data_IF_861342955929
#
_entry.id   IF_861342955929
#
_cell.length_a   1.000
_cell.length_b   1.000
_cell.length_c   1.000
_cell.angle_alpha   90.00
_cell.angle_beta   90.00
_cell.angle_gamma   90.00
#
_symmetry.space_group_name_H-M   'P 1'
#
loop_
_entity.id
_entity.type
_entity.pdbx_description
1 polymer ?
#
# COMPACT_ATOMS: atom_id res chain seq x y z
N UNK A 1 -2.40 11.34 29.27
CA UNK A 1 -2.89 9.90 29.53
C UNK A 1 -1.95 8.84 29.80
N UNK A 2 -2.08 8.33 30.98
CA UNK A 2 -1.00 6.77 31.09
C UNK A 2 -1.88 5.80 30.25
N UNK A 3 -0.53 5.22 30.06
CA UNK A 3 -0.93 3.87 28.54
C UNK A 3 -0.09 2.79 29.34
N UNK A 4 -0.82 1.68 29.41
CA UNK A 4 0.44 0.42 29.27
C UNK A 4 0.65 -0.03 27.71
N UNK A 5 1.86 -0.39 27.12
CA UNK A 5 2.37 -0.74 26.48
C UNK A 5 3.21 -2.22 26.52
N UNK A 6 2.28 -2.72 25.20
CA UNK A 6 2.94 -4.28 25.36
C UNK A 6 3.16 -4.56 23.69
N UNK A 7 3.72 -5.41 22.87
CA UNK A 7 4.00 -5.73 22.00
C UNK A 7 4.29 -7.25 21.78
N UNK A 8 3.72 -8.05 20.52
CA UNK A 8 3.85 -9.31 20.28
C UNK A 8 4.07 -9.44 19.30
N UNK A 9 4.99 -10.14 18.58
CA UNK A 9 5.85 -10.82 17.23
C UNK A 9 4.62 -11.35 16.53
N UNK A 10 4.74 -11.27 15.22
CA UNK A 10 3.77 -11.85 13.94
C UNK A 10 4.98 -12.48 12.80
N UNK A 11 4.65 -13.60 12.21
CA UNK A 11 5.08 -14.35 11.07
C UNK A 11 3.94 -14.63 10.19
N UNK A 12 4.18 -14.58 9.23
CA UNK A 12 3.32 -15.34 7.65
C UNK A 12 4.04 -15.50 6.23
N UNK A 13 3.39 -16.45 6.09
CA UNK A 13 3.87 -16.70 4.97
C UNK A 13 2.92 -15.93 3.80
N UNK A 14 2.96 -15.57 2.88
CA UNK A 14 2.40 -15.02 1.65
C UNK A 14 1.75 -16.31 0.89
N UNK A 15 0.35 -16.47 0.61
CA UNK A 15 -0.65 -17.64 -0.04
C UNK A 15 0.29 -17.91 -1.82
N UNK A 16 1.51 -16.53 -2.10
CA UNK A 16 1.65 -16.53 -3.47
C UNK A 16 3.32 -15.41 -3.35
N UNK A 17 3.78 -15.85 -4.13
CA UNK A 17 5.17 -14.47 -3.66
C UNK A 17 4.50 -13.62 -4.57
N UNK A 18 5.04 -12.28 -4.31
CA UNK A 18 5.35 -11.52 -5.06
C UNK A 18 6.59 -10.77 -5.46
N UNK A 19 6.91 -10.65 -6.54
CA UNK A 19 7.86 -10.12 -7.49
C UNK A 19 7.70 -9.10 -8.07
N UNK A 20 8.88 -8.51 -7.74
CA UNK A 20 8.58 -6.77 -8.05
C UNK A 20 10.51 -7.00 -9.01
N UNK A 21 10.89 -5.50 -9.47
CA UNK A 21 12.04 -5.76 -10.10
C UNK A 21 13.31 -5.39 -9.29
N UNK A 22 13.15 -5.59 -7.83
CA UNK A 22 14.19 -4.99 -6.84
C UNK A 22 14.14 -6.41 -6.04
N UNK A 23 13.01 -7.05 -5.71
CA UNK A 23 12.67 -8.39 -4.51
C UNK A 23 11.77 -9.00 -4.35
N UNK A 24 11.66 -10.29 -3.85
CA UNK A 24 10.90 -11.10 -3.87
C UNK A 24 10.24 -11.21 -2.45
N UNK A 25 8.77 -10.90 -2.20
CA UNK A 25 8.03 -11.25 -1.00
C UNK A 25 8.04 -12.21 -0.88
N UNK A 26 7.80 -13.11 -0.12
CA UNK A 26 7.34 -14.79 0.07
C UNK A 26 6.74 -14.61 1.70
N UNK A 27 7.24 -13.91 2.40
CA UNK A 27 6.53 -14.01 4.20
C UNK A 27 6.75 -12.55 4.52
N UNK A 28 6.02 -12.22 5.62
CA UNK A 28 5.63 -10.82 6.43
C UNK A 28 6.28 -11.35 7.71
N UNK A 29 6.99 -10.45 8.86
CA UNK A 29 7.09 -10.60 9.99
C UNK A 29 7.47 -8.71 10.28
N UNK A 30 6.73 -8.95 11.88
CA UNK A 30 6.76 -7.59 12.34
C UNK A 30 6.02 -7.38 13.73
N UNK A 31 5.42 -6.69 14.51
CA UNK A 31 4.68 -6.21 15.33
C UNK A 31 3.40 -6.00 16.15
N UNK A 32 2.23 -6.67 16.25
CA UNK A 32 1.31 -5.90 16.92
C UNK A 32 1.57 -5.53 18.40
N UNK A 33 1.51 -3.83 18.12
CA UNK A 33 1.09 -3.45 19.67
C UNK A 33 0.06 -3.19 20.33
N UNK A 34 -0.14 -2.88 21.63
CA UNK A 34 -1.42 -2.75 22.07
C UNK A 34 -1.26 -1.87 23.24
N UNK A 35 -1.84 -0.63 23.19
CA UNK A 35 -1.76 0.38 24.06
C UNK A 35 -2.99 0.18 24.94
N UNK A 36 -2.86 0.42 26.05
CA UNK A 36 -4.03 0.27 27.18
C UNK A 36 -4.13 1.61 28.11
N UNK A 37 -5.38 2.19 28.01
CA UNK A 37 -5.64 2.92 29.21
C UNK A 37 -6.74 2.73 30.02
N UNK A 38 -6.41 2.89 31.28
CA UNK A 38 -7.53 2.68 31.96
C UNK A 38 -8.74 3.30 32.11
N UNK A 39 -9.12 3.79 31.90
CA UNK A 39 -10.19 4.82 31.25
C UNK A 39 -10.75 4.90 30.28
N UNK A 40 -10.27 4.80 29.15
CA UNK A 40 -10.48 4.72 27.57
C UNK A 40 -10.53 4.01 26.76
N UNK A 41 -10.26 2.96 26.97
CA UNK A 41 -9.77 1.32 26.74
C UNK A 41 -8.70 1.40 26.02
N UNK A 42 -8.73 0.52 24.72
CA UNK A 42 -7.43 -0.19 24.41
C UNK A 42 -7.54 0.10 22.80
N UNK A 43 -6.28 0.30 22.16
CA UNK A 43 -5.93 0.86 21.23
C UNK A 43 -4.72 -0.07 20.29
N UNK A 44 -4.92 -0.41 18.95
CA UNK A 44 -4.16 -1.86 18.51
C UNK A 44 -3.28 -0.83 17.14
N UNK A 45 -1.96 -1.16 17.35
CA UNK A 45 -1.16 -1.00 16.03
C UNK A 45 -0.30 -2.09 15.33
N UNK A 46 -0.01 -1.89 14.33
CA UNK A 46 1.03 -2.77 13.23
C UNK A 46 2.31 -2.19 12.85
N UNK A 47 3.24 -2.78 13.35
CA UNK A 47 4.69 -2.14 13.26
C UNK A 47 5.20 -3.58 11.87
N UNK A 48 5.06 -2.91 10.62
CA UNK A 48 5.05 -3.73 9.61
C UNK A 48 6.19 -3.30 8.69
N UNK A 49 7.52 -3.45 8.84
CA UNK A 49 8.45 -2.64 8.03
C UNK A 49 8.32 -3.58 6.74
N UNK A 50 8.24 -2.59 5.44
CA UNK A 50 8.43 -3.35 4.22
C UNK A 50 9.71 -3.97 3.36
N UNK A 51 11.03 -3.72 4.19
CA UNK A 51 12.36 -4.02 3.79
C UNK A 51 12.65 -5.08 4.85
N UNK A 52 12.90 -6.34 4.35
CA UNK A 52 13.53 -7.45 5.65
C UNK A 52 14.30 -6.66 7.09
N UNK A 53 15.67 -5.50 6.32
CA UNK A 53 16.75 -5.29 6.95
C UNK A 53 16.14 -4.15 8.04
N UNK A 54 14.66 -3.83 7.70
CA UNK A 54 14.25 -2.53 9.15
C UNK A 54 13.84 -2.93 10.04
N UNK A 55 13.51 -4.70 9.82
CA UNK A 55 13.39 -5.44 11.26
C UNK A 55 13.98 -5.15 12.61
N UNK A 56 15.60 -5.32 12.42
CA UNK A 56 16.26 -5.48 13.36
C UNK A 56 16.01 -3.93 13.85
N UNK A 57 16.00 -2.36 12.85
CA UNK A 57 16.23 -1.08 13.64
C UNK A 57 15.00 -1.08 14.48
N UNK A 58 13.17 -1.63 13.63
CA UNK A 58 12.47 -1.70 14.80
C UNK A 58 12.19 -2.21 16.03
N UNK A 59 13.15 -3.69 16.21
CA UNK A 59 13.38 -4.66 17.04
C UNK A 59 13.69 -3.41 18.18
N UNK A 60 14.72 -2.63 18.08
CA UNK A 60 16.24 -1.91 18.83
C UNK A 60 15.22 -0.84 19.40
N UNK A 61 14.25 -0.46 18.65
CA UNK A 61 13.53 0.77 18.74
C UNK A 61 12.22 0.33 19.85
N UNK A 62 11.59 -0.69 18.97
CA UNK A 62 10.36 -1.30 20.20
C UNK A 62 10.82 -1.40 21.45
N UNK A 63 12.10 -2.02 22.16
CA UNK A 63 12.56 -1.94 23.14
C UNK A 63 13.22 -1.14 24.15
N UNK A 64 13.05 0.43 23.61
CA UNK A 64 13.46 1.47 24.08
C UNK A 64 11.95 1.86 24.52
N UNK A 65 10.74 1.47 23.79
CA UNK A 65 9.22 1.48 24.55
C UNK A 65 8.84 1.50 25.95
N UNK A 66 8.85 2.03 27.12
CA UNK A 66 9.03 1.60 28.65
C UNK A 66 7.36 0.73 28.55
N UNK A 67 7.04 0.00 29.60
CA UNK A 67 5.93 -0.46 30.11
C UNK A 67 4.73 0.50 29.93
N UNK A 68 5.00 1.08 30.93
CA UNK A 68 4.23 2.11 31.43
C UNK A 68 4.49 3.68 30.50
N UNK A 69 4.09 4.63 29.96
CA UNK A 69 4.29 5.62 29.50
C UNK A 69 3.16 6.90 29.58
N UNK A 70 3.60 8.03 29.64
CA UNK A 70 2.55 9.23 29.01
C UNK A 70 2.12 9.11 27.58
N UNK A 71 0.97 9.36 26.91
CA UNK A 71 0.88 9.67 26.12
C UNK A 71 1.62 10.93 24.85
N UNK A 72 1.96 11.95 26.29
CA UNK A 72 2.90 12.80 25.26
C UNK A 72 4.36 12.41 25.58
N UNK A 73 4.58 11.69 25.92
CA UNK A 73 6.41 10.79 26.33
C UNK A 73 6.54 9.92 25.54
N UNK A 74 5.35 9.30 25.02
CA UNK A 74 5.67 8.05 23.75
C UNK A 74 5.82 8.91 22.74
N UNK A 75 4.70 10.40 22.24
CA UNK A 75 4.81 10.39 21.00
C UNK A 75 5.71 11.25 20.83
N UNK A 76 6.62 11.70 22.03
CA UNK A 76 7.71 12.49 21.91
C UNK A 76 8.95 11.26 21.33
N UNK A 77 9.21 10.55 22.46
CA UNK A 77 9.63 9.65 21.59
C UNK A 77 10.13 8.72 20.85
N UNK A 78 8.99 8.61 20.19
CA UNK A 78 9.02 8.16 18.58
C UNK A 78 9.58 8.88 17.30
N UNK A 79 9.14 10.31 17.52
CA UNK A 79 9.54 11.18 16.96
C UNK A 79 10.35 10.99 15.48
N UNK A 80 11.95 10.22 16.26
CA UNK A 80 12.97 9.81 15.71
C UNK A 80 13.19 8.03 15.33
N UNK A 81 11.70 7.56 15.58
CA UNK A 81 12.02 6.08 15.81
C UNK A 81 11.12 6.06 14.17
N UNK A 82 11.53 4.73 13.82
CA UNK A 82 11.15 4.34 12.16
C UNK A 82 9.95 4.72 11.69
N UNK A 83 9.34 4.95 10.43
CA UNK A 83 8.09 5.38 10.14
C UNK A 83 7.04 4.36 10.85
N UNK A 84 7.39 3.52 10.73
CA UNK A 84 6.32 1.97 10.77
C UNK A 84 5.60 1.80 12.38
N UNK A 85 6.67 2.44 13.41
CA UNK A 85 6.59 2.73 14.55
C UNK A 85 5.48 3.51 15.07
N UNK A 86 6.44 4.71 14.23
CA UNK A 86 5.56 6.11 14.41
C UNK A 86 3.63 5.96 14.00
N UNK A 87 3.65 4.93 12.47
CA UNK A 87 2.37 4.43 12.48
C UNK A 87 1.56 4.19 13.05
N UNK A 88 2.07 2.85 13.96
CA UNK A 88 1.64 2.08 14.62
C UNK A 88 1.28 2.71 16.17
N UNK A 89 2.16 3.67 16.45
CA UNK A 89 2.08 4.09 17.87
C UNK A 89 0.68 4.54 17.48
N UNK A 90 0.45 5.83 16.23
CA UNK A 90 -0.52 6.79 16.16
C UNK A 90 -1.83 6.31 15.78
N UNK A 91 -1.45 5.20 15.67
CA UNK A 91 -3.13 4.26 15.10
C UNK A 91 -4.09 4.06 16.40
N UNK A 92 -2.83 3.12 17.43
CA UNK A 92 -3.24 2.77 18.46
C UNK A 92 -3.52 4.15 19.71
N UNK A 93 -2.84 4.95 19.34
CA UNK A 93 -3.52 6.42 20.22
C UNK A 93 -4.67 7.31 19.47
N UNK A 94 -5.11 6.76 18.11
CA UNK A 94 -6.32 7.40 17.76
C UNK A 94 -7.61 6.73 17.96
N UNK A 95 -7.19 5.28 18.15
CA UNK A 95 -8.22 4.23 18.33
C UNK A 95 -8.84 4.68 20.22
N UNK A 96 -7.74 4.74 20.69
CA UNK A 96 -7.85 5.53 22.59
C UNK A 96 -8.55 6.64 22.69
N UNK A 97 -8.14 7.07 21.66
CA UNK A 97 -8.50 9.13 21.26
C UNK A 97 -10.06 8.85 20.84
N UNK A 98 -10.41 7.79 20.11
CA UNK A 98 -12.05 8.03 19.38
C UNK A 98 -12.44 8.83 18.13
N UNK A 99 -10.61 9.17 17.86
CA UNK A 99 -10.49 9.75 16.79
C UNK A 99 -10.82 8.69 15.41
N UNK A 100 -10.90 7.63 15.19
CA UNK A 100 -11.38 6.89 14.19
C UNK A 100 -12.22 5.69 14.87
N UNK A 101 -13.45 5.28 14.53
CA UNK A 101 -13.74 3.99 15.15
C UNK A 101 -13.92 3.58 13.38
N UNK A 102 -13.78 2.11 13.28
CA UNK A 102 -13.59 1.42 12.70
C UNK A 102 -14.80 0.36 12.46
N UNK A 103 -15.55 0.32 11.34
CA UNK A 103 -17.04 -0.39 10.93
C UNK A 103 -16.43 -1.91 11.09
N UNK A 104 -16.87 -2.75 11.09
CA UNK A 104 -16.67 -4.05 11.45
C UNK A 104 -16.90 -4.55 9.90
N UNK A 105 -17.86 -3.68 8.86
CA UNK A 105 -18.04 -4.31 7.95
C UNK A 105 -17.84 -4.08 6.52
N UNK A 106 -16.37 -3.37 6.83
CA UNK A 106 -15.46 -2.95 5.45
C UNK A 106 -14.74 -4.41 4.89
N UNK A 107 -15.96 -4.67 3.90
CA UNK A 107 -15.20 -6.52 3.48
C UNK A 107 -14.77 -5.72 1.39
N UNK A 108 -13.91 -5.52 1.26
CA UNK A 108 -13.21 -5.27 -0.25
C UNK A 108 -13.27 -6.42 -0.61
N UNK A 109 -14.04 -6.29 -2.13
CA UNK A 109 -14.14 -7.55 -2.98
C UNK A 109 -12.82 -7.33 -4.44
N UNK A 110 -12.11 -7.99 -4.12
CA UNK A 110 -10.95 -8.05 -4.93
C UNK A 110 -11.34 -7.80 -6.54
N UNK A 111 -12.26 -8.39 -7.20
CA UNK A 111 -12.69 -8.72 -8.25
C UNK A 111 -13.23 -7.23 -9.09
N UNK A 112 -13.66 -6.36 -7.92
CA UNK A 112 -14.20 -4.93 -8.43
C UNK A 112 -13.72 -3.69 -7.83
N UNK A 113 -13.71 -4.06 -6.43
CA UNK A 113 -13.20 -2.90 -5.55
C UNK A 113 -11.26 -3.11 -5.59
N UNK A 114 -10.73 -3.67 -5.90
CA UNK A 114 -9.45 -3.59 -5.95
C UNK A 114 -8.82 -3.48 -7.08
N UNK A 115 -7.14 -3.06 -7.46
CA UNK A 115 -6.56 -3.73 -9.05
C UNK A 115 -5.79 -5.37 -8.22
N UNK A 116 -5.89 -5.69 -9.68
CA UNK A 116 -5.97 -7.27 -9.92
C UNK A 116 -4.38 -7.24 -9.89
N UNK A 117 -3.63 -7.97 -9.13
CA UNK A 117 -2.31 -7.77 -9.49
C UNK A 117 -2.13 -9.30 -10.43
N UNK A 118 -1.69 -8.70 -11.76
CA UNK A 118 -0.93 -10.03 -12.35
C UNK A 118 -0.06 -11.02 -12.11
N UNK A 119 0.88 -11.97 -12.60
CA UNK A 119 1.82 -12.33 -12.51
C UNK A 119 2.55 -12.10 -13.54
N UNK A 120 3.82 -11.43 -13.18
CA UNK A 120 4.67 -10.04 -13.67
C UNK A 120 5.56 -11.15 -14.36
N UNK A 121 5.64 -12.87 -14.57
CA UNK A 121 6.36 -13.25 -15.62
C UNK A 121 5.31 -14.32 -16.56
N UNK A 122 4.15 -14.29 -16.69
CA UNK A 122 2.58 -14.65 -17.23
C UNK A 122 1.80 -12.82 -17.06
N UNK A 123 1.68 -11.91 -17.11
CA UNK A 123 0.43 -10.96 -17.12
C UNK A 123 -0.71 -11.74 -18.11
N UNK A 124 -0.23 -11.84 -19.59
CA UNK A 124 -0.99 -12.24 -20.83
C UNK A 124 -2.48 -13.61 -20.69
N UNK A 125 -1.62 -14.68 -19.61
CA UNK A 125 -2.21 -15.92 -19.32
C UNK A 125 -3.20 -15.08 -18.61
N UNK A 126 -3.31 -14.87 -17.49
CA UNK A 126 -4.17 -14.64 -16.35
C UNK A 126 -4.92 -13.28 -16.96
N UNK A 127 -4.63 -12.01 -17.80
CA UNK A 127 -5.80 -11.13 -18.64
C UNK A 127 -6.66 -12.14 -19.04
N UNK A 128 -6.15 -13.10 -19.84
CA UNK A 128 -6.75 -14.09 -20.76
C UNK A 128 -8.04 -14.92 -20.19
N UNK A 129 -7.56 -15.57 -18.67
CA UNK A 129 -7.84 -16.25 -17.57
C UNK A 129 -9.73 -14.87 -16.94
N UNK A 130 -9.11 -13.85 -17.06
CA UNK A 130 -9.90 -13.28 -16.32
C UNK A 130 -11.09 -12.49 -17.27
N UNK A 131 -10.88 -12.11 -18.63
CA UNK A 131 -11.03 -11.97 -20.24
C UNK A 131 -12.66 -13.07 -20.09
N UNK A 132 -11.92 -14.93 -19.94
CA UNK A 132 -12.92 -15.57 -20.40
C UNK A 132 -13.95 -16.13 -19.00
N UNK A 133 -13.90 -15.06 -17.68
CA UNK A 133 -15.02 -15.05 -16.52
C UNK A 133 -16.03 -14.06 -17.11
N UNK A 134 -17.25 -14.43 -17.36
CA UNK A 134 -18.24 -13.95 -18.21
C UNK A 134 -18.51 -12.60 -17.05
N UNK A 135 -18.93 -13.14 -15.77
CA UNK A 135 -19.53 -12.56 -14.69
C UNK A 135 -18.40 -11.57 -14.55
N UNK A 136 -16.85 -10.98 -15.14
CA UNK A 136 -16.00 -9.74 -15.05
C UNK A 136 -16.26 -8.73 -16.39
N UNK A 137 -17.27 -9.08 -17.57
CA UNK A 137 -17.35 -8.65 -19.24
C UNK A 137 -17.72 -7.51 -18.63
N UNK A 138 -18.41 -7.30 -17.82
CA UNK A 138 -19.60 -6.56 -17.52
C UNK A 138 -19.31 -5.42 -16.23
N UNK A 139 -18.22 -5.50 -15.42
CA UNK A 139 -17.81 -4.99 -14.77
C UNK A 139 -16.28 -3.93 -14.85
N UNK A 140 -16.35 -3.09 -14.01
CA UNK A 140 -14.87 -1.84 -14.70
C UNK A 140 -14.02 -2.88 -13.63
N UNK A 141 -12.64 -3.48 -14.12
CA UNK A 141 -11.69 -4.30 -13.56
C UNK A 141 -10.20 -2.99 -13.61
N UNK A 142 -9.79 -2.94 -12.63
CA UNK A 142 -8.38 -2.55 -12.63
C UNK A 142 -7.87 -3.59 -12.42
N UNK A 143 -6.16 -3.77 -13.61
CA UNK A 143 -5.39 -4.54 -13.35
C UNK A 143 -4.42 -4.00 -13.48
N UNK A 144 -3.10 -4.63 -12.55
CA UNK A 144 -2.01 -3.95 -12.37
C UNK A 144 -0.45 -4.94 -12.62
N UNK A 145 -0.28 -4.77 -13.78
CA UNK A 145 1.72 -5.33 -14.19
C UNK A 145 2.82 -4.62 -13.32
N UNK A 146 3.22 -5.84 -12.71
CA UNK A 146 4.71 -5.19 -12.49
C UNK A 146 6.07 -5.20 -13.75
N UNK A 147 6.47 -4.51 -13.89
CA UNK A 147 7.74 -4.53 -15.08
C UNK A 147 9.02 -4.11 -14.79
N UNK A 148 9.80 -4.46 -15.54
CA UNK A 148 10.99 -4.17 -14.89
C UNK A 148 12.03 -5.53 -14.49
N UNK A 149 11.34 -6.74 -14.46
CA UNK A 149 11.77 -8.02 -13.97
C UNK A 149 12.27 -9.03 -15.26
N UNK A 150 11.74 -8.66 -16.53
CA UNK A 150 12.33 -9.33 -17.59
C UNK A 150 13.21 -8.22 -18.20
N UNK A 151 14.11 -8.27 -19.53
CA UNK A 151 13.92 -7.57 -20.72
C UNK A 151 13.32 -6.92 -21.23
N UNK A 152 13.53 -5.38 -21.41
CA UNK A 152 12.53 -4.59 -21.85
C UNK A 152 11.93 -4.82 -22.96
N UNK A 153 12.68 -5.36 -24.05
CA UNK A 153 11.79 -5.58 -25.47
C UNK A 153 10.83 -7.21 -25.30
N UNK A 154 11.19 -7.90 -24.51
CA UNK A 154 10.48 -8.89 -24.09
C UNK A 154 9.07 -8.37 -23.38
N UNK A 155 9.39 -7.49 -22.38
CA UNK A 155 7.78 -6.46 -21.87
C UNK A 155 7.22 -5.90 -22.99
N UNK A 156 8.11 -5.10 -23.70
CA UNK A 156 7.52 -3.91 -24.48
C UNK A 156 6.64 -5.22 -25.68
N UNK A 157 6.84 -5.99 -26.25
CA UNK A 157 6.19 -7.07 -26.90
C UNK A 157 4.99 -7.44 -25.95
N UNK A 158 5.29 -7.97 -24.74
CA UNK A 158 3.78 -8.16 -23.83
C UNK A 158 3.24 -6.64 -23.66
N UNK A 159 3.52 -6.30 -23.27
CA UNK A 159 2.95 -4.78 -23.71
C UNK A 159 1.53 -4.56 -24.73
N UNK A 160 2.35 -4.99 -25.89
CA UNK A 160 1.77 -4.65 -27.19
C UNK A 160 0.75 -5.69 -27.25
N UNK A 161 0.96 -6.49 -26.81
CA UNK A 161 -0.10 -7.94 -26.68
C UNK A 161 -1.60 -7.45 -25.48
N UNK A 162 -0.93 -6.95 -24.44
CA UNK A 162 -1.51 -6.73 -23.34
C UNK A 162 -2.92 -5.22 -24.13
N UNK A 163 -2.50 -4.73 -24.77
CA UNK A 163 -3.13 -3.56 -25.23
C UNK A 163 -4.54 -3.96 -26.12
N UNK A 164 -3.68 -5.15 -27.30
CA UNK A 164 -4.56 -5.24 -28.03
C UNK A 164 -5.72 -6.11 -27.64
N UNK A 165 -5.14 -7.01 -26.00
CA UNK A 165 -6.09 -7.47 -25.65
C UNK A 165 -7.24 -6.51 -24.72
N UNK A 166 -6.96 -5.57 -24.20
CA UNK A 166 -7.65 -4.33 -23.64
C UNK A 166 -9.24 -4.17 -23.60
N UNK A 167 -10.25 -4.29 -22.85
CA UNK A 167 -11.69 -3.93 -23.59
C UNK A 167 -11.61 -2.40 -22.73
N UNK A 168 -12.53 -2.13 -23.15
CA UNK A 168 -13.08 -0.51 -22.55
C UNK A 168 -12.85 -0.36 -21.22
N UNK A 169 -13.85 -1.61 -20.51
CA UNK A 169 -13.81 -1.71 -19.09
C UNK A 169 -12.71 -1.96 -18.66
N UNK A 170 -11.82 -2.26 -18.88
CA UNK A 170 -10.29 -2.61 -18.39
C UNK A 170 -9.71 -1.15 -18.19
N UNK A 171 -8.84 -1.22 -16.75
CA UNK A 171 -8.01 -0.33 -16.69
C UNK A 171 -6.52 -0.83 -15.84
N UNK A 172 -5.18 -0.54 -16.86
CA UNK A 172 -4.26 -0.58 -16.94
C UNK A 172 -3.08 0.18 -16.15
N UNK A 173 -2.99 -0.72 -14.55
CA UNK A 173 -1.42 0.07 -14.12
C UNK A 173 -0.30 -0.56 -14.03
N UNK A 174 0.58 0.02 -14.54
CA UNK A 174 2.27 -0.83 -14.72
C UNK A 174 2.79 -0.05 -13.18
N UNK A 175 3.63 -0.87 -13.61
CA UNK A 175 4.39 -0.63 -12.24
C UNK A 175 5.58 -0.97 -12.19
N UNK A 176 6.63 -0.33 -12.02
CA UNK A 176 8.27 -0.45 -13.22
C UNK A 176 8.87 -0.78 -10.97
N UNK A 177 8.68 -0.24 -10.48
CA UNK A 177 9.42 -0.07 -8.88
C UNK A 177 10.16 0.73 -8.87
N UNK A 178 11.02 2.08 -10.00
CA UNK A 178 12.26 2.35 -9.95
C UNK A 178 13.65 1.90 -10.84
N UNK A 179 12.91 1.23 -11.60
CA UNK A 179 13.88 0.05 -12.13
C UNK A 179 14.51 0.83 -13.20
N UNK A 180 14.22 1.66 -14.23
CA UNK A 180 14.18 1.86 -15.52
C UNK A 180 15.11 3.05 -15.39
N UNK A 181 16.11 2.97 -16.72
CA UNK A 181 16.89 4.37 -16.78
C UNK A 181 15.67 5.23 -18.02
N UNK A 182 15.69 6.35 -18.00
CA UNK A 182 15.35 7.53 -18.63
C UNK A 182 14.91 7.41 -20.16
N UNK A 183 15.88 6.79 -21.10
CA UNK A 183 15.47 6.01 -21.96
C UNK A 183 14.48 5.35 -22.18
N UNK A 184 14.41 4.32 -21.31
CA UNK A 184 13.66 3.27 -21.08
C UNK A 184 11.89 4.31 -20.66
N UNK A 185 12.27 4.38 -20.07
CA UNK A 185 10.84 5.47 -19.53
C UNK A 185 10.27 6.02 -20.60
N UNK A 186 10.63 7.00 -21.12
CA UNK A 186 10.28 7.68 -22.14
C UNK A 186 9.61 7.15 -23.16
N UNK A 187 10.09 6.09 -23.81
CA UNK A 187 9.73 4.94 -24.69
C UNK A 187 9.04 4.50 -24.38
N UNK A 188 8.02 4.10 -22.98
CA UNK A 188 7.30 3.53 -22.56
C UNK A 188 6.14 4.37 -22.30
N UNK A 189 6.10 6.15 -22.04
CA UNK A 189 5.59 7.07 -22.13
C UNK A 189 5.09 7.22 -23.33
N UNK A 190 6.14 7.00 -24.62
CA UNK A 190 5.52 7.83 -25.84
C UNK A 190 4.82 6.25 -26.43
N UNK A 191 4.46 5.14 -26.17
CA UNK A 191 3.47 4.69 -26.32
C UNK A 191 2.05 4.38 -25.55
N UNK A 192 2.12 4.80 -24.34
CA UNK A 192 0.94 5.00 -23.17
C UNK A 192 0.62 6.28 -23.24
N UNK A 193 1.00 7.19 -23.74
CA UNK A 193 0.55 8.28 -22.93
C UNK A 193 -0.89 8.95 -23.88
N UNK A 194 -1.04 8.28 -24.97
CA UNK A 194 -2.94 8.44 -25.81
C UNK A 194 -3.69 7.11 -25.69
N UNK A 195 -3.18 6.25 -24.91
CA UNK A 195 -4.52 5.31 -24.43
C UNK A 195 -5.06 5.82 -23.22
N UNK A 196 -6.26 5.53 -23.48
CA UNK A 196 -7.11 5.94 -22.63
C UNK A 196 -7.47 5.29 -21.13
N UNK A 197 -6.98 3.73 -21.58
CA UNK A 197 -7.00 2.90 -20.39
C UNK A 197 -5.76 2.35 -19.26
N UNK A 198 -5.35 3.38 -19.56
CA UNK A 198 -4.22 3.45 -18.74
C UNK A 198 -4.05 4.54 -17.65
N UNK A 199 -4.38 4.21 -16.27
CA UNK A 199 -4.38 4.56 -15.61
C UNK A 199 -3.39 5.87 -15.10
N UNK A 200 -2.34 4.96 -14.84
CA UNK A 200 -1.11 5.53 -14.86
C UNK A 200 -0.10 4.53 -15.03
N UNK A 201 1.20 5.22 -14.62
CA UNK A 201 2.86 4.74 -14.60
C UNK A 201 3.79 4.69 -13.49
N UNK A 202 3.98 3.88 -12.49
CA UNK A 202 4.11 3.88 -11.25
C UNK A 202 5.51 3.39 -11.22
N UNK A 203 6.09 4.63 -10.67
CA UNK A 203 7.38 4.71 -10.33
C UNK A 203 8.43 4.24 -11.33
N UNK A 204 8.63 4.97 -12.57
CA UNK A 204 9.27 4.17 -13.68
C UNK A 204 10.73 4.47 -13.30
N UNK A 205 11.10 5.92 -12.86
CA UNK A 205 12.22 6.21 -12.61
C UNK A 205 12.82 5.53 -11.18
N UNK A 206 14.00 5.62 -10.74
CA UNK A 206 14.65 5.51 -9.41
C UNK A 206 14.44 6.92 -8.44
N UNK A 207 14.00 6.56 -6.96
CA UNK A 207 13.88 7.31 -6.54
C UNK A 207 14.38 8.74 -6.09
N UNK A 208 15.43 9.22 -6.55
CA UNK A 208 16.64 10.06 -6.41
C UNK A 208 16.50 10.70 -8.17
N UNK A 209 15.95 10.09 -9.23
CA UNK A 209 15.59 10.90 -9.95
C UNK A 209 14.00 11.57 -10.20
N UNK A 210 13.69 12.95 -9.56
CA UNK A 210 12.41 13.60 -9.30
C UNK A 210 12.29 14.66 -10.02
N UNK A 211 13.74 14.84 -11.04
CA UNK A 211 13.44 15.76 -12.14
C UNK A 211 12.60 15.44 -13.54
N UNK A 212 13.51 13.85 -13.79
CA UNK A 212 12.96 12.71 -14.85
C UNK A 212 11.51 12.62 -14.41
N UNK A 213 11.44 12.16 -13.53
CA UNK A 213 9.55 11.77 -13.05
C UNK A 213 8.63 12.79 -12.95
N UNK A 214 9.28 13.96 -12.71
CA UNK A 214 8.22 15.38 -13.11
C UNK A 214 8.15 15.54 -14.65
N UNK A 215 9.21 15.30 -15.61
CA UNK A 215 9.43 15.51 -16.75
C UNK A 215 8.30 14.76 -17.64
N UNK A 216 8.00 12.90 -16.88
CA UNK A 216 7.26 12.35 -17.79
C UNK A 216 6.27 12.23 -17.14
N UNK A 217 5.77 13.52 -15.59
CA UNK A 217 4.38 13.54 -15.62
C UNK A 217 3.52 14.45 -16.49
N UNK A 218 4.34 15.33 -16.77
CA UNK A 218 3.71 16.35 -17.92
C UNK A 218 2.87 15.61 -19.30
N UNK A 219 3.54 14.66 -19.70
CA UNK A 219 3.36 13.56 -20.77
C UNK A 219 2.19 13.11 -20.21
N UNK A 220 2.04 12.39 -18.95
CA UNK A 220 1.37 11.15 -18.93
C UNK A 220 1.23 10.81 -17.59
N UNK A 221 0.20 10.53 -16.64
CA UNK A 221 0.30 10.56 -15.43
C UNK A 221 0.68 8.90 -15.07
N UNK A 222 1.55 10.05 -13.95
CA UNK A 222 2.92 9.76 -12.81
C UNK A 222 2.28 9.21 -11.54
N UNK A 223 2.76 8.03 -11.16
CA UNK A 223 2.20 7.66 -9.77
C UNK A 223 3.85 7.33 -8.76
N UNK A 224 3.83 8.28 -7.40
CA UNK A 224 4.99 8.00 -6.96
C UNK A 224 4.52 6.92 -5.91
N UNK A 225 5.31 5.87 -5.40
CA UNK A 225 5.03 4.70 -4.76
C UNK A 225 6.52 4.89 -3.58
N UNK A 226 7.70 4.53 -4.13
CA UNK A 226 9.03 4.35 -3.68
C UNK A 226 9.63 5.96 -2.99
N UNK A 227 9.05 7.11 -3.82
CA UNK A 227 9.83 8.12 -3.51
C UNK A 227 9.24 9.03 -3.01
N UNK A 228 8.01 8.52 -2.54
CA UNK A 228 7.47 8.95 -1.26
C UNK A 228 7.86 8.32 -0.26
N UNK A 229 7.80 7.08 0.01
CA UNK A 229 8.59 6.68 0.85
C UNK A 229 9.89 7.26 1.82
N UNK A 230 10.55 7.76 0.71
CA UNK A 230 12.40 8.25 0.81
C UNK A 230 11.85 9.21 1.35
N UNK A 231 11.02 9.78 0.56
CA UNK A 231 11.08 11.43 0.34
C UNK A 231 9.99 12.26 0.92
N UNK A 232 9.61 12.17 2.05
CA UNK A 232 8.13 12.62 2.63
C UNK A 232 8.00 13.63 1.93
N UNK A 233 8.07 14.79 2.01
CA UNK A 233 8.07 16.05 1.63
C UNK A 233 7.08 16.34 0.32
N UNK A 234 7.63 15.53 -0.39
CA UNK A 234 7.19 14.93 -1.85
C UNK A 234 5.50 15.02 -1.62
N UNK A 235 4.97 14.21 -0.48
CA UNK A 235 3.83 14.18 -0.43
C UNK A 235 2.50 15.28 -0.94
N UNK A 236 3.63 16.70 -0.42
CA UNK A 236 2.55 17.61 -0.44
C UNK A 236 3.82 18.52 -1.81
N UNK A 237 4.38 17.97 -2.44
CA UNK A 237 5.10 18.65 -3.45
C UNK A 237 4.43 18.23 -4.91
N UNK A 238 3.88 16.67 -4.70
CA UNK A 238 4.31 16.22 -5.83
C UNK A 238 2.54 16.60 -6.44
N UNK A 239 1.98 16.51 -7.70
CA UNK A 239 1.14 16.95 -8.21
C UNK A 239 0.60 15.80 -9.17
N UNK A 240 1.38 14.86 -9.21
CA UNK A 240 0.56 14.01 -10.05
C UNK A 240 0.10 12.71 -8.89
N UNK A 241 -0.35 11.39 -9.54
CA UNK A 241 -0.55 10.32 -8.27
C UNK A 241 0.17 9.99 -7.30
N UNK A 242 0.19 9.42 -6.10
CA UNK A 242 0.18 9.25 -5.33
C UNK A 242 -0.20 8.09 -4.69
N UNK A 243 0.83 6.93 -4.67
CA UNK A 243 0.44 5.56 -4.16
C UNK A 243 0.72 5.66 -1.96
N UNK A 244 -0.27 5.49 -1.55
CA UNK A 244 -0.51 6.17 -0.37
C UNK A 244 -0.62 4.62 0.50
N UNK A 245 0.67 4.38 1.42
CA UNK A 245 0.95 3.30 2.41
C UNK A 245 0.78 3.60 3.97
N UNK A 246 -0.52 3.75 4.07
CA UNK A 246 -0.57 4.27 6.12
C UNK A 246 0.02 3.74 6.99
N UNK A 247 0.54 2.12 6.66
CA UNK A 247 1.25 1.50 7.72
C UNK A 247 2.92 1.71 7.63
N UNK A 248 3.47 2.79 6.36
CA UNK A 248 4.63 3.09 6.33
C UNK A 248 4.65 4.37 6.39
N UNK A 249 3.77 4.97 6.65
CA UNK A 249 3.65 7.09 7.00
C UNK A 249 3.82 7.17 8.22
N UNK A 250 4.51 7.76 8.86
CA UNK A 250 4.41 8.48 10.37
C UNK A 250 3.21 8.33 10.93
N UNK A 251 2.35 8.73 10.23
CA UNK A 251 0.93 8.97 11.04
C UNK A 251 -0.50 9.14 10.00
N UNK A 252 -1.15 8.17 9.97
CA UNK A 252 -2.26 7.51 9.14
C UNK A 252 -3.64 8.39 9.18
N UNK A 253 -3.15 9.61 10.78
CA UNK A 253 -4.19 10.87 10.44
C UNK A 253 -4.08 11.89 10.01
N UNK A 254 -2.86 11.60 9.17
CA UNK A 254 -2.61 12.94 7.92
C UNK A 254 -3.23 12.58 7.14
N UNK A 255 -3.24 11.10 6.32
CA UNK A 255 -3.65 10.64 5.00
C UNK A 255 -5.82 10.59 5.22
N UNK A 256 -5.96 10.02 6.60
CA UNK A 256 -7.15 10.59 6.80
C UNK A 256 -7.48 12.19 6.69
N UNK A 257 -7.33 13.00 6.60
CA UNK A 257 -7.88 14.40 7.18
C UNK A 257 -7.82 14.84 5.50
N UNK A 258 -6.44 14.10 4.92
CA UNK A 258 -6.19 14.56 3.41
C UNK A 258 -7.87 13.91 2.60
N UNK A 259 -8.18 12.52 2.79
CA UNK A 259 -9.36 11.92 2.16
C UNK A 259 -10.51 12.67 2.24
N UNK A 260 -10.92 13.16 3.86
CA UNK A 260 -11.71 14.10 4.24
C UNK A 260 -11.98 15.34 3.75
N UNK A 261 -11.01 15.72 3.94
CA UNK A 261 -10.21 17.27 2.74
C UNK A 261 -10.46 17.17 1.40
N UNK A 262 -11.29 16.15 0.68
CA UNK A 262 -11.41 15.21 -0.81
C UNK A 262 -9.97 15.81 -1.30
N UNK A 263 -8.86 16.03 -1.20
CA UNK A 263 -7.58 15.58 -1.22
C UNK A 263 -7.53 14.41 -2.92
N UNK A 264 -7.70 14.56 -4.25
CA UNK A 264 -7.43 13.93 -5.15
C UNK A 264 -6.33 13.51 -5.41
N UNK A 265 -5.93 12.40 -6.09
CA UNK A 265 -4.37 12.06 -6.76
C UNK A 265 -4.12 11.08 -5.75
N UNK A 266 -4.73 10.49 -5.03
CA UNK A 266 -4.54 9.39 -3.48
C UNK A 266 -5.05 7.82 -4.15
N UNK A 267 -3.98 7.25 -3.80
CA UNK A 267 -4.08 5.70 -4.44
C UNK A 267 -3.66 4.95 -3.26
N UNK A 268 -4.63 4.10 -2.50
CA UNK A 268 -3.95 3.48 -1.42
C UNK A 268 -3.43 2.09 -1.94
N UNK A 269 -2.73 1.62 -1.03
CA UNK A 269 -1.99 0.58 -1.24
C UNK A 269 -1.48 -0.43 -0.44
N UNK A 270 -1.55 -2.17 -0.35
CA UNK A 270 -1.07 -2.61 0.89
C UNK A 270 0.56 -2.82 0.84
N UNK A 271 0.64 -2.72 2.29
CA UNK A 271 2.41 -3.29 2.82
C UNK A 271 2.50 -4.83 3.23
N UNK A 272 0.92 -5.53 2.95
CA UNK A 272 1.19 -6.45 3.44
C UNK A 272 0.37 -6.85 4.86
N UNK A 273 -0.49 -6.12 5.35
CA UNK A 273 -0.55 -6.16 6.50
C UNK A 273 -1.51 -6.75 7.08
N UNK A 274 -1.42 -7.48 8.77
CA UNK A 274 -2.60 -8.48 9.32
C UNK A 274 -3.61 -7.98 9.50
N UNK A 275 -4.54 -8.52 9.99
CA UNK A 275 -6.21 -7.67 10.35
C UNK A 275 -5.81 -6.37 10.97
N UNK A 276 -4.65 -6.30 12.12
CA UNK A 276 -4.42 -5.41 12.81
C UNK A 276 -4.13 -3.66 11.60
N UNK A 277 -3.31 -3.84 10.41
CA UNK A 277 -3.47 -2.69 9.87
C UNK A 277 -4.09 -2.73 8.90
N UNK A 278 -4.85 -3.89 8.45
CA UNK A 278 -5.71 -3.97 7.30
C UNK A 278 -7.01 -2.89 7.84
N UNK A 279 -7.62 -2.70 9.07
CA UNK A 279 -8.42 -2.15 9.60
C UNK A 279 -8.41 -0.33 9.26
N UNK A 280 -7.24 0.07 9.09
CA UNK A 280 -6.96 1.21 8.69
C UNK A 280 -6.69 1.54 7.24
N UNK A 281 -6.37 0.95 6.36
CA UNK A 281 -5.83 0.48 5.00
C UNK A 281 -7.39 0.14 3.82
N UNK A 282 -8.41 -0.66 4.84
CA UNK A 282 -9.87 -0.50 4.45
C UNK A 282 -10.95 0.83 4.30
N UNK A 283 -10.34 1.54 5.86
CA UNK A 283 -11.31 2.35 6.05
C UNK A 283 -10.86 3.72 5.00
N UNK A 284 -9.54 3.93 5.25
CA UNK A 284 -8.96 4.88 4.09
C UNK A 284 -9.28 4.72 2.45
N UNK A 285 -9.51 3.43 2.39
CA UNK A 285 -9.44 2.85 1.26
C UNK A 285 -11.15 3.08 0.27
N UNK A 286 -12.00 3.12 1.51
CA UNK A 286 -12.95 3.10 1.55
C UNK A 286 -13.59 5.06 1.00
N UNK A 287 -12.97 5.94 1.78
CA UNK A 287 -12.47 7.00 1.75
C UNK A 287 -12.21 7.79 0.33
N UNK A 288 -11.22 6.88 -0.34
CA UNK A 288 -10.90 7.57 -1.75
C UNK A 288 -11.76 7.12 -2.50
N UNK A 289 -12.20 5.39 -2.29
CA UNK A 289 -13.53 5.39 -3.50
C UNK A 289 -14.66 6.20 -3.70
N UNK A 290 -15.24 7.31 -2.73
CA UNK A 290 -15.84 8.41 -2.22
C UNK A 290 -15.56 9.84 -2.40
N UNK A 291 -14.12 9.90 -3.10
CA UNK A 291 -13.32 10.89 -3.30
C UNK A 291 -13.52 12.14 -4.42
N UNK A 292 -12.62 12.81 -4.90
CA UNK A 292 -12.93 13.60 -6.23
C UNK A 292 -12.05 12.34 -7.39
N UNK A 293 -11.38 11.95 -6.88
CA UNK A 293 -10.54 10.75 -8.14
C UNK A 293 -10.48 9.70 -7.65
N UNK A 294 -11.78 9.27 -7.80
CA UNK A 294 -11.95 7.87 -7.29
C UNK A 294 -11.19 6.44 -8.45
N UNK A 295 -10.25 5.72 -7.29
CA UNK A 295 -9.57 4.80 -8.22
C UNK A 295 -9.47 3.69 -7.38
N UNK A 296 -9.86 2.70 -7.71
CA UNK A 296 -9.84 0.93 -6.43
C UNK A 296 -8.23 1.04 -6.06
N UNK A 297 -7.85 0.86 -4.96
CA UNK A 297 -7.06 0.35 -4.20
C UNK A 297 -6.13 -0.30 -4.71
N UNK A 298 -5.05 -0.68 -4.10
CA UNK A 298 -3.86 -1.77 -4.77
C UNK A 298 -3.66 -2.66 -3.63
N UNK A 299 -5.05 -3.77 -3.12
CA UNK A 299 -4.58 -4.42 -1.98
C UNK A 299 -4.31 -5.64 -1.91
N UNK A 300 -4.22 -5.88 -2.71
CA UNK A 300 -3.76 -7.90 -3.29
C UNK A 300 -3.84 -8.40 -2.02
N UNK A 301 -5.04 -8.84 -2.25
CA UNK A 301 -6.29 -9.53 -1.09
C UNK A 301 -5.87 -11.08 -1.12
N UNK A 302 -5.82 -11.72 -2.29
CA UNK A 302 -5.41 -13.05 -2.54
C UNK A 302 -4.18 -13.25 -2.45
N UNK A 303 -3.04 -12.88 -2.01
CA UNK A 303 -1.86 -13.05 -1.28
C UNK A 303 -1.83 -13.32 0.34
N UNK A 304 -2.94 -12.78 0.84
CA UNK A 304 -3.29 -13.02 2.11
C UNK A 304 -3.36 -14.35 2.46
N UNK A 305 -2.84 -15.32 3.47
CA UNK A 305 -3.00 -16.85 3.97
C UNK A 305 -4.49 -16.43 4.97
N UNK A 306 -5.08 -18.20 4.91
CA UNK A 306 -6.08 -18.16 5.81
C UNK A 306 -5.78 -18.38 6.56
N UNK A 307 -5.52 -17.29 7.74
CA UNK A 307 -4.94 -17.52 9.54
C UNK A 307 -5.77 -16.61 10.39
N UNK A 308 -5.33 -16.54 11.30
CA UNK A 308 -6.26 -15.97 12.81
C UNK A 308 -5.59 -14.70 12.58
N UNK A 309 -4.48 -14.10 11.95
CA UNK A 309 -4.22 -12.62 11.93
C UNK A 309 -4.79 -11.84 10.82
N UNK A 310 -5.49 -12.57 10.02
CA UNK A 310 -6.60 -12.03 8.93
C UNK A 310 -7.93 -11.69 9.24
N UNK A 311 -7.96 -12.16 10.88
CA UNK A 311 -9.32 -11.62 11.42
C UNK A 311 -9.57 -10.36 11.85
N UNK A 312 -11.00 -10.00 11.52
CA UNK A 312 -11.78 -8.46 11.80
C UNK A 312 -11.20 -7.88 12.73
N UNK A 313 -11.07 -8.69 13.71
CA UNK A 313 -11.20 -8.43 15.35
C UNK A 313 -9.98 -8.53 15.68
N UNK A 314 -9.59 -7.16 16.23
CA UNK A 314 -7.94 -6.95 16.75
C UNK A 314 -7.75 -7.36 18.07
N UNK A 315 -8.35 -7.29 19.28
CA UNK A 315 -8.91 -8.21 20.23
C UNK A 315 -8.64 -9.62 20.08
N UNK A 316 -9.49 -10.47 19.07
CA UNK A 316 -8.89 -11.88 19.19
C UNK A 316 -7.72 -12.17 18.39
N UNK A 317 -6.97 -11.61 17.46
CA UNK A 317 -5.89 -11.35 16.57
C UNK A 317 -4.60 -11.55 17.81
N UNK A 318 -4.86 -10.30 19.02
CA UNK A 318 -4.23 -10.13 20.14
C UNK A 318 -3.92 -11.26 20.98
N UNK A 319 -5.17 -11.66 20.76
CA UNK A 319 -5.31 -12.91 22.18
C UNK A 319 -4.81 -14.29 21.59
N UNK A 320 -4.48 -14.28 20.34
CA UNK A 320 -3.97 -15.46 20.12
C UNK A 320 -2.53 -15.64 19.32
N UNK A 321 -1.96 -14.62 19.73
CA UNK A 321 -0.27 -14.15 19.62
C UNK A 321 0.07 -14.30 20.68
#
# INVERSE_FOLDING_TARGET
MNLTFKKKSFFFKLSSKVDNSNTTYNYKSGWIIKLKNMEKGVGFGEVNPLRKQDLDVCKIQLNQIPKYVNSKNISELIKNFHPCIQSAINSALAEIERKINFQENYYFNEIDQTAILLDPHNPLKELIILKGNKLLNEKLLTIKWKVGIQDNFSEEKILIEILNHLKSNIKLRIDANGSWERETANRWVDILKDIENIDWLEQPLSTDDIEGLRELNKRMPIALDESLLKYPYLINEWDGWQIRRPSQERNPMHLLKELKDKKGFRSLSTSFETGIGRRWLFHLSSLQLLGVTPKVPGLALKKNPNSFLFLNNAQKIWDQL
#
